data_IF_888548419768
#
_entry.id   IF_888548419768
#
_cell.length_a   1.000
_cell.length_b   1.000
_cell.length_c   1.000
_cell.angle_alpha   90.00
_cell.angle_beta   90.00
_cell.angle_gamma   90.00
#
_symmetry.space_group_name_H-M   'P 1'
#
loop_
_entity.id
_entity.type
_entity.pdbx_description
1 polymer ?
#
# COMPACT_ATOMS: atom_id res chain seq x y z
N UNK A 1 -14.94 -15.29 -21.04
CA UNK A 1 -14.63 -15.93 -20.06
C UNK A 1 -13.80 -15.72 -18.62
N UNK A 2 -14.42 -15.87 -17.95
CA UNK A 2 -13.58 -15.48 -16.55
C UNK A 2 -12.20 -15.76 -16.18
N UNK A 3 -11.31 -15.05 -16.28
CA UNK A 3 -9.90 -15.04 -15.88
C UNK A 3 -9.44 -16.27 -15.04
N UNK A 4 -10.59 -16.36 -13.80
CA UNK A 4 -11.09 -17.02 -12.76
C UNK A 4 -11.23 -18.51 -13.55
N UNK A 5 -11.98 -19.00 -14.13
CA UNK A 5 -12.35 -20.14 -14.53
C UNK A 5 -11.72 -20.80 -14.99
N UNK A 6 -10.42 -20.25 -16.39
CA UNK A 6 -9.39 -20.90 -16.69
C UNK A 6 -8.20 -21.30 -15.64
N UNK A 7 -7.99 -20.23 -14.51
CA UNK A 7 -7.12 -20.95 -13.54
C UNK A 7 -7.77 -22.11 -13.04
N UNK A 8 -9.08 -21.92 -12.78
CA UNK A 8 -9.59 -23.39 -11.84
C UNK A 8 -9.26 -24.78 -12.74
N UNK A 9 -9.44 -24.41 -14.07
CA UNK A 9 -9.27 -25.48 -14.61
C UNK A 9 -7.86 -26.25 -14.88
N UNK A 10 -6.70 -25.06 -15.10
CA UNK A 10 -5.36 -25.89 -14.57
C UNK A 10 -5.08 -26.65 -13.84
N UNK A 11 -5.48 -26.03 -12.35
CA UNK A 11 -5.13 -26.40 -10.85
C UNK A 11 -6.02 -28.06 -11.13
N UNK A 12 -7.15 -28.20 -11.79
CA UNK A 12 -7.71 -28.72 -11.36
C UNK A 12 -7.39 -30.14 -12.58
N UNK A 13 -6.82 -29.89 -13.53
CA UNK A 13 -5.93 -30.86 -14.41
C UNK A 13 -5.21 -31.54 -13.42
N UNK A 14 -4.24 -30.54 -12.66
CA UNK A 14 -3.20 -31.41 -11.94
C UNK A 14 -3.90 -32.31 -10.84
N UNK A 15 -5.01 -31.79 -10.03
CA UNK A 15 -5.95 -32.90 -8.96
C UNK A 15 -6.10 -34.00 -9.88
N UNK A 16 -6.43 -34.20 -11.23
CA UNK A 16 -6.66 -35.06 -11.62
C UNK A 16 -5.82 -36.00 -12.33
N UNK A 17 -4.51 -35.92 -12.36
CA UNK A 17 -3.18 -36.21 -12.80
C UNK A 17 -2.71 -37.03 -11.18
N UNK A 18 -2.75 -36.26 -10.03
CA UNK A 18 -2.30 -36.61 -9.00
C UNK A 18 -3.45 -36.40 -7.80
N UNK A 19 -4.15 -37.30 -7.57
CA UNK A 19 -5.13 -37.46 -6.06
C UNK A 19 -4.89 -36.69 -4.94
N UNK A 20 -4.06 -36.71 -4.64
CA UNK A 20 -3.03 -36.27 -3.41
C UNK A 20 -2.88 -34.19 -3.75
N UNK A 21 -2.90 -34.04 -4.83
CA UNK A 21 -2.63 -32.21 -5.10
C UNK A 21 -3.20 -32.13 -4.33
N UNK A 22 -2.73 -30.72 -3.37
CA UNK A 22 -3.44 -29.99 -2.54
C UNK A 22 -4.17 -28.85 -3.41
N UNK A 23 -5.09 -29.23 -4.19
CA UNK A 23 -6.08 -28.48 -5.43
C UNK A 23 -6.60 -27.20 -4.50
N UNK A 24 -7.02 -27.41 -3.14
CA UNK A 24 -8.02 -25.78 -2.89
C UNK A 24 -6.85 -24.98 -1.87
N UNK A 25 -5.85 -25.27 -1.54
CA UNK A 25 -4.66 -24.83 -1.37
C UNK A 25 -4.10 -23.92 -2.22
N UNK A 26 -4.06 -24.62 -3.24
CA UNK A 26 -2.92 -23.68 -4.47
C UNK A 26 -3.82 -22.87 -5.19
N UNK A 27 -5.36 -23.14 -5.18
CA UNK A 27 -6.47 -22.32 -6.13
C UNK A 27 -6.36 -21.08 -4.83
N UNK A 28 -6.48 -20.84 -3.74
CA UNK A 28 -6.19 -19.89 -2.63
C UNK A 28 -5.29 -19.29 -3.00
N UNK A 29 -3.73 -20.01 -2.50
CA UNK A 29 -2.84 -19.03 -3.22
C UNK A 29 -2.56 -17.95 -4.35
N UNK A 30 -3.16 -18.91 -5.44
CA UNK A 30 -3.50 -18.38 -6.84
C UNK A 30 -4.35 -17.14 -6.84
N UNK A 31 -5.35 -17.16 -6.09
CA UNK A 31 -6.62 -16.48 -5.89
C UNK A 31 -5.89 -14.90 -4.92
N UNK A 32 -5.24 -15.47 -4.08
CA UNK A 32 -4.51 -14.37 -3.24
C UNK A 32 -3.66 -13.13 -4.20
N UNK A 33 -3.07 -13.98 -4.82
CA UNK A 33 -1.61 -13.74 -6.22
C UNK A 33 -2.41 -12.73 -6.73
N UNK A 34 -3.50 -13.01 -7.44
CA UNK A 34 -4.25 -12.40 -8.48
C UNK A 34 -4.73 -11.19 -8.04
N UNK A 35 -5.88 -11.75 -6.61
CA UNK A 35 -6.25 -10.17 -6.05
C UNK A 35 -5.56 -9.19 -5.73
N UNK A 36 -4.55 -9.48 -5.23
CA UNK A 36 -3.43 -8.64 -4.65
C UNK A 36 -2.89 -7.77 -5.51
N UNK A 37 -1.92 -8.54 -6.89
CA UNK A 37 -2.10 -7.84 -8.10
C UNK A 37 -2.56 -7.10 -8.73
N UNK A 38 -4.29 -7.28 -8.52
CA UNK A 38 -5.05 -6.31 -9.01
C UNK A 38 -5.15 -5.02 -8.46
N UNK A 39 -5.78 -5.34 -7.14
CA UNK A 39 -4.84 -4.29 -6.16
C UNK A 39 -4.11 -3.50 -6.23
N UNK A 40 -2.96 -3.73 -6.87
CA UNK A 40 -1.64 -2.94 -6.89
C UNK A 40 -1.85 -2.12 -7.78
N UNK A 41 -2.23 -2.56 -8.92
CA UNK A 41 -2.24 -2.20 -10.54
C UNK A 41 -3.68 -0.84 -10.54
N UNK A 42 -4.31 -1.46 -9.70
CA UNK A 42 -5.61 -0.57 -9.27
C UNK A 42 -4.95 0.97 -8.94
N UNK A 43 -4.76 0.74 -7.53
CA UNK A 43 -4.23 1.48 -6.25
C UNK A 43 -2.86 2.77 -7.29
N UNK A 44 -1.73 1.95 -8.21
CA UNK A 44 -0.65 2.57 -8.86
C UNK A 44 -1.84 3.28 -10.10
N UNK A 45 -2.73 2.40 -10.73
CA UNK A 45 -3.69 3.89 -11.69
C UNK A 45 -4.33 4.99 -11.18
N UNK A 46 -5.05 4.89 -9.98
CA UNK A 46 -5.74 5.95 -9.30
C UNK A 46 -4.92 6.95 -8.65
N UNK A 47 -3.55 6.50 -8.28
CA UNK A 47 -2.58 7.41 -7.58
C UNK A 47 -1.79 8.35 -8.55
N UNK A 48 -1.51 7.38 -9.95
CA UNK A 48 -1.00 7.83 -11.60
C UNK A 48 -1.92 9.10 -11.82
N UNK A 49 -2.87 9.16 -11.47
CA UNK A 49 -3.76 9.88 -12.37
C UNK A 49 -4.07 11.40 -11.27
N UNK A 50 -3.10 11.31 -10.14
CA UNK A 50 -2.46 12.57 -9.00
C UNK A 50 -1.42 13.03 -9.18
N UNK A 51 -0.55 12.04 -10.58
CA UNK A 51 0.40 12.58 -10.70
C UNK A 51 1.99 11.77 -9.42
N UNK A 52 1.15 10.59 -8.61
CA UNK A 52 2.16 10.07 -7.58
C UNK A 52 2.02 9.02 -7.91
N UNK A 53 3.31 8.57 -7.33
CA UNK A 53 2.63 6.83 -6.68
C UNK A 53 2.69 6.44 -5.28
N UNK A 54 2.97 5.17 -5.04
CA UNK A 54 1.87 4.38 -3.58
C UNK A 54 3.19 4.93 -2.78
N UNK A 55 4.54 4.84 -3.25
CA UNK A 55 5.34 4.99 -2.53
C UNK A 55 5.50 6.57 -1.75
N UNK A 56 5.18 7.44 -2.71
CA UNK A 56 5.05 8.83 -2.49
C UNK A 56 3.73 9.41 -1.94
N UNK A 57 2.59 8.67 -2.37
CA UNK A 57 1.43 8.83 -1.16
C UNK A 57 1.78 8.39 0.04
N UNK A 58 2.42 7.56 0.69
CA UNK A 58 2.76 7.09 1.83
C UNK A 58 3.60 8.03 2.56
N UNK A 59 4.54 8.67 1.93
CA UNK A 59 5.04 9.65 2.67
C UNK A 59 4.08 10.67 2.69
N UNK A 60 3.71 10.99 1.95
CA UNK A 60 2.58 12.27 2.63
C UNK A 60 1.63 11.87 3.21
N UNK A 61 0.91 10.80 3.49
CA UNK A 61 -0.08 10.64 4.83
C UNK A 61 0.87 10.79 5.94
N UNK A 62 2.05 9.78 5.81
CA UNK A 62 2.91 9.72 7.13
C UNK A 62 3.52 11.26 7.65
N UNK A 63 3.51 12.54 7.20
CA UNK A 63 3.74 13.36 7.19
C UNK A 63 2.12 14.05 7.80
N UNK A 64 1.47 13.93 7.17
CA UNK A 64 0.03 14.50 7.18
C UNK A 64 -0.26 14.18 8.68
N UNK A 65 -0.18 13.04 9.27
CA UNK A 65 -0.89 11.67 10.69
C UNK A 65 -0.04 12.70 11.48
N UNK A 66 1.62 13.19 11.28
CA UNK A 66 2.36 13.75 11.98
C UNK A 66 1.60 14.86 13.17
N UNK A 67 2.14 15.14 14.16
CA UNK A 67 1.18 16.37 15.05
C UNK A 67 1.48 17.73 14.56
N UNK A 68 3.07 17.40 13.81
CA UNK A 68 3.55 18.57 13.62
C UNK A 68 3.79 18.66 11.78
N UNK A 69 3.62 18.11 11.15
CA UNK A 69 3.51 17.69 9.97
C UNK A 69 4.91 17.57 9.09
N UNK A 70 5.78 17.36 10.33
CA UNK A 70 7.53 17.39 9.71
C UNK A 70 7.79 16.29 10.50
N UNK A 71 8.97 15.69 9.58
CA UNK A 71 9.41 14.27 10.61
C UNK A 71 11.07 14.33 9.80
N UNK A 72 12.30 13.55 10.43
CA UNK A 72 13.24 13.18 9.75
C UNK A 72 13.36 12.20 9.10
N UNK A 73 13.80 12.05 8.02
CA UNK A 73 14.29 11.15 7.12
C UNK A 73 14.32 9.78 8.00
N UNK A 74 14.83 10.01 9.12
CA UNK A 74 15.26 8.55 9.47
C UNK A 74 13.70 8.05 10.48
N UNK A 75 12.92 8.96 10.70
CA UNK A 75 11.38 8.80 11.26
C UNK A 75 10.31 7.98 10.65
N UNK A 76 10.89 8.82 8.89
CA UNK A 76 9.87 8.18 7.74
C UNK A 76 10.28 6.63 7.78
N UNK A 77 11.67 6.62 7.35
CA UNK A 77 12.10 5.69 7.08
C UNK A 77 11.85 4.24 7.96
N UNK A 78 11.97 4.59 9.39
CA UNK A 78 11.16 3.28 10.73
C UNK A 78 9.76 3.35 10.32
N UNK A 79 8.99 4.40 9.73
CA UNK A 79 7.35 3.99 10.15
C UNK A 79 6.98 3.67 8.93
N UNK A 80 7.85 3.69 7.56
CA UNK A 80 7.20 2.53 6.37
C UNK A 80 7.80 1.79 6.12
N UNK A 81 9.05 1.28 6.90
CA UNK A 81 9.89 0.28 6.73
C UNK A 81 10.77 0.98 5.11
N UNK A 82 10.67 2.07 4.63
CA UNK A 82 11.58 2.24 3.10
C UNK A 82 13.06 2.25 3.85
N UNK A 83 13.75 1.69 2.87
CA UNK A 83 15.55 2.45 2.63
C UNK A 83 15.63 3.77 2.98
N UNK A 84 16.73 4.32 3.50
CA UNK A 84 17.24 5.72 3.46
C UNK A 84 17.69 6.15 2.10
N UNK A 85 17.75 5.08 1.16
CA UNK A 85 18.02 5.75 -0.64
C UNK A 85 16.51 6.11 -0.74
N UNK A 86 15.74 5.03 -0.80
CA UNK A 86 14.63 5.34 -1.20
C UNK A 86 13.70 6.23 -0.75
N UNK A 87 13.97 7.02 0.59
CA UNK A 87 13.22 8.00 1.52
C UNK A 87 13.65 9.43 0.63
N UNK A 88 15.01 9.44 0.57
CA UNK A 88 15.88 10.22 0.02
C UNK A 88 15.21 10.62 -1.84
N UNK A 89 15.07 9.93 -2.75
CA UNK A 89 14.55 9.87 -3.51
C UNK A 89 13.02 9.93 -3.78
N UNK A 90 12.29 9.64 -2.89
CA UNK A 90 11.09 10.13 -2.43
C UNK A 90 11.06 11.71 -2.01
N UNK A 91 11.47 11.91 -1.21
CA UNK A 91 11.62 13.21 -0.59
C UNK A 91 11.61 14.23 -1.81
N UNK A 92 13.08 13.96 -2.57
CA UNK A 92 13.41 14.76 -3.92
C UNK A 92 12.05 14.92 -4.78
N UNK A 93 11.57 13.93 -5.25
CA UNK A 93 10.49 13.88 -5.85
C UNK A 93 9.28 15.09 -5.29
N UNK A 94 9.19 14.78 -4.50
CA UNK A 94 8.20 15.52 -3.61
C UNK A 94 8.34 16.63 -3.55
N UNK A 95 9.96 17.43 -3.86
CA UNK A 95 10.20 18.46 -3.36
C UNK A 95 9.90 19.34 -4.60
N UNK A 96 10.68 18.71 -5.21
CA UNK A 96 10.73 19.17 -6.91
C UNK A 96 9.01 19.50 -7.10
N UNK A 97 8.06 18.62 -6.56
CA UNK A 97 6.43 19.14 -6.90
C UNK A 97 6.11 19.98 -6.05
N UNK A 98 6.84 20.25 -5.12
CA UNK A 98 6.47 21.07 -4.38
C UNK A 98 5.58 20.88 -2.85
N UNK A 99 5.50 19.77 -2.92
CA UNK A 99 4.42 18.96 -1.54
C UNK A 99 5.32 18.92 -0.18
N UNK A 100 6.73 19.01 -0.38
CA UNK A 100 7.52 19.22 0.67
C UNK A 100 8.41 20.32 0.92
N UNK A 101 9.37 20.25 1.62
CA UNK A 101 10.19 21.09 2.09
C UNK A 101 11.34 20.70 2.83
N UNK A 102 12.60 21.03 2.89
CA UNK A 102 13.73 20.34 3.93
C UNK A 102 13.79 22.05 4.33
N UNK A 103 13.62 20.99 5.59
CA UNK A 103 14.16 22.21 7.15
C UNK A 103 15.81 22.12 8.14
N UNK A 104 16.34 22.95 8.27
CA UNK A 104 16.85 22.34 9.45
C UNK A 104 16.55 22.16 10.31
N UNK A 105 16.92 20.79 11.50
CA UNK A 105 16.18 21.13 12.85
C UNK A 105 16.13 22.10 13.57
N UNK A 106 15.54 22.43 14.29
CA UNK A 106 15.96 23.43 15.77
C UNK A 106 17.19 22.96 16.46
N UNK A 107 16.86 21.90 17.05
CA UNK A 107 17.61 20.59 17.93
C UNK A 107 18.78 20.14 17.48
N UNK A 108 19.00 19.95 16.22
CA UNK A 108 20.19 19.25 16.11
C UNK A 108 20.10 20.35 14.35
N UNK A 109 21.39 21.38 14.37
CA UNK A 109 21.43 22.08 12.78
C UNK A 109 22.20 20.72 11.91
N UNK A 110 22.59 19.83 12.12
CA UNK A 110 23.31 18.46 11.56
C UNK A 110 21.98 17.82 10.90
N UNK A 111 20.71 17.70 11.02
CA UNK A 111 19.30 16.99 10.99
C UNK A 111 18.45 17.85 10.13
N UNK A 112 18.23 17.30 9.28
CA UNK A 112 17.09 17.50 8.25
C UNK A 112 16.09 17.13 8.60
N UNK A 113 15.01 17.86 8.46
CA UNK A 113 13.57 17.64 8.50
C UNK A 113 12.87 17.39 7.34
N UNK A 114 11.91 16.74 7.03
CA UNK A 114 11.02 17.35 5.87
C UNK A 114 9.31 17.45 6.85
N UNK A 115 8.77 18.66 5.76
CA UNK A 115 7.81 19.18 6.44
C UNK A 115 6.63 19.65 5.11
N UNK A 116 5.69 19.12 5.42
CA UNK A 116 4.61 19.43 4.23
C UNK A 116 5.01 20.95 4.24
N UNK A 117 4.28 21.00 3.00
CA UNK A 117 4.08 22.59 2.59
C UNK A 117 2.66 23.14 2.68
N UNK A 118 1.94 24.19 2.56
CA UNK A 118 0.73 24.28 2.23
C UNK A 118 0.12 23.60 0.86
N UNK A 119 0.83 23.78 -0.18
CA UNK A 119 0.29 23.02 -1.25
C UNK A 119 0.57 21.49 -0.92
N UNK A 120 1.28 20.90 -0.33
CA UNK A 120 1.52 19.71 -0.20
C UNK A 120 0.16 19.06 1.27
N UNK A 121 0.02 20.03 1.99
CA UNK A 121 -1.50 20.40 3.18
C UNK A 121 -2.39 19.67 2.40
N UNK A 122 -2.82 20.76 1.20
CA UNK A 122 -4.15 20.93 0.49
C UNK A 122 -4.39 19.31 -0.30
N UNK A 123 -2.93 19.13 -0.95
CA UNK A 123 -3.40 18.17 -2.10
C UNK A 123 -3.09 16.89 -1.30
N UNK A 124 -2.70 16.81 -0.30
CA UNK A 124 -3.02 15.26 0.52
C UNK A 124 -4.53 15.27 0.94
N UNK A 125 -4.90 16.21 1.20
CA UNK A 125 -6.26 16.79 1.69
C UNK A 125 -7.54 16.15 0.92
N UNK A 126 -7.38 16.58 0.18
CA UNK A 126 -8.19 16.36 -1.03
C UNK A 126 -8.05 14.72 -1.88
N UNK A 127 -6.67 14.35 -1.83
CA UNK A 127 -6.56 13.00 -2.03
C UNK A 127 -6.96 12.13 -1.11
N UNK A 128 -7.16 12.62 0.33
CA UNK A 128 -7.16 11.33 0.86
C UNK A 128 -8.99 11.32 0.97
N UNK A 129 -9.56 12.38 0.33
CA UNK A 129 -11.00 12.76 0.49
C UNK A 129 -11.69 11.75 -0.68
N UNK A 130 -10.87 12.14 -2.33
CA UNK A 130 -11.05 11.18 -3.64
C UNK A 130 -11.08 9.43 -3.29
N UNK A 131 -9.33 9.43 -2.41
CA UNK A 131 -9.20 7.58 -1.79
C UNK A 131 -10.15 7.49 -1.21
N UNK A 132 -11.37 7.77 -0.57
CA UNK A 132 -11.61 7.54 0.22
C UNK A 132 -13.50 6.97 -0.26
N UNK A 133 -13.47 7.57 -0.98
CA UNK A 133 -14.95 7.60 -2.30
C UNK A 133 -14.31 6.06 -3.33
N UNK A 134 -13.09 6.46 -3.56
CA UNK A 134 -12.42 5.17 -4.49
C UNK A 134 -12.15 3.67 -3.64
N UNK A 135 -12.32 3.59 -2.24
CA UNK A 135 -12.11 2.94 -1.46
C UNK A 135 -13.46 2.03 -0.78
N UNK A 136 -14.89 3.09 -0.64
CA UNK A 136 -15.98 2.81 -0.59
C UNK A 136 -16.66 2.19 -1.79
N UNK A 137 -16.17 2.43 -2.94
CA UNK A 137 -16.66 1.61 -4.58
C UNK A 137 -15.77 0.39 -4.51
N UNK A 138 -14.63 0.32 -4.26
CA UNK A 138 -14.27 -1.43 -4.34
C UNK A 138 -14.84 -2.08 -3.23
N UNK A 139 -14.49 -1.61 -1.53
CA UNK A 139 -15.00 -2.85 -0.88
C UNK A 139 -16.68 -2.55 -1.05
N UNK A 140 -17.42 -1.52 -1.15
CA UNK A 140 -19.12 -2.06 -1.24
C UNK A 140 -19.75 -3.18 -2.27
N UNK A 141 -18.53 -3.92 -2.90
CA UNK A 141 -19.26 -5.19 -3.48
C UNK A 141 -19.41 -6.26 -2.88
N UNK A 142 -18.56 -6.27 -1.56
CA UNK A 142 -18.96 -6.80 -0.67
C UNK A 142 -19.72 -6.60 0.61
N UNK A 143 -20.47 -7.52 0.95
CA UNK A 143 -21.51 -6.77 2.39
C UNK A 143 -20.25 -6.82 3.74
N UNK A 144 -20.73 -6.20 4.23
CA UNK A 144 -20.32 -6.15 5.92
C UNK A 144 -19.43 -7.20 6.59
N UNK A 145 -20.39 -8.52 6.95
CA UNK A 145 -20.06 -9.63 7.14
C UNK A 145 -18.63 -10.17 6.83
N UNK A 146 -18.61 -9.70 5.01
CA UNK A 146 -17.43 -10.41 4.42
C UNK A 146 -16.71 -9.53 4.17
N UNK A 147 -16.42 -8.33 4.52
CA UNK A 147 -15.50 -7.09 4.90
C UNK A 147 -14.82 -7.81 6.33
N UNK A 148 -15.60 -7.92 7.54
CA UNK A 148 -15.36 -8.71 8.58
C UNK A 148 -14.44 -9.80 8.48
N UNK A 149 -14.94 -10.70 7.64
CA UNK A 149 -14.41 -12.45 7.81
C UNK A 149 -13.27 -12.34 6.88
N UNK A 150 -13.02 -11.38 5.76
CA UNK A 150 -11.92 -10.84 4.92
C UNK A 150 -10.99 -10.53 5.88
N UNK A 151 -11.32 -9.51 6.79
CA UNK A 151 -10.15 -8.88 8.00
C UNK A 151 -9.77 -9.68 8.22
N UNK A 152 -10.74 -10.38 8.84
CA UNK A 152 -10.24 -11.61 10.19
C UNK A 152 -9.56 -12.46 9.42
N UNK A 153 -9.65 -13.32 8.21
CA UNK A 153 -8.71 -13.88 7.61
C UNK A 153 -7.55 -13.59 7.30
N UNK A 154 -7.00 -12.33 6.71
CA UNK A 154 -6.03 -11.60 6.08
C UNK A 154 -4.57 -11.50 7.13
N UNK A 155 -5.92 -10.67 8.57
CA UNK A 155 -4.77 -10.95 9.44
C UNK A 155 -4.34 -12.12 10.20
N UNK A 156 -5.15 -13.23 9.97
CA UNK A 156 -4.59 -14.47 10.56
C UNK A 156 -3.51 -15.12 9.67
N UNK A 157 -3.33 -15.08 8.36
CA UNK A 157 -2.54 -15.23 7.42
C UNK A 157 -1.27 -14.59 7.54
N UNK A 158 -1.08 -13.14 7.22
CA UNK A 158 0.22 -12.17 7.61
C UNK A 158 0.84 -13.01 8.89
N UNK A 159 -0.01 -12.92 10.12
CA UNK A 159 0.51 -13.51 11.36
C UNK A 159 1.23 -14.56 11.43
N UNK A 160 0.67 -15.59 10.66
CA UNK A 160 1.30 -16.53 10.20
C UNK A 160 2.56 -16.65 8.98
N UNK A 161 2.57 -16.00 8.53
CA UNK A 161 3.75 -16.26 7.39
C UNK A 161 4.62 -15.28 7.71
N UNK A 162 4.48 -14.21 8.51
CA UNK A 162 5.61 -13.35 9.69
C UNK A 162 6.44 -14.55 10.47
N UNK A 163 5.97 -15.45 10.89
CA UNK A 163 6.24 -16.62 12.05
C UNK A 163 7.36 -17.53 11.02
N UNK A 164 6.40 -17.88 10.26
CA UNK A 164 7.20 -19.06 8.98
C UNK A 164 8.90 -18.00 8.44
N UNK A 165 8.38 -17.28 8.35
CA UNK A 165 9.81 -16.13 7.88
C UNK A 165 10.82 -16.00 8.96
N UNK A 166 10.79 -15.87 9.98
CA UNK A 166 11.69 -16.07 11.13
C UNK A 166 12.33 -16.67 11.26
#
# INVERSE_FOLDING_TARGET
MNNTDTLEKIIRHQKNKDPAYPFREHLLMQLCIRTNKRMQDNISEFLGGYGINHSAYMVLTTLFAAESHCLSPSEISQKLQFTRTNITRITDFLEKAGYVKRMDSREDRRAKKISLTSEGMFFIQRLTLAQSMYLKEIWGYLTHDEQELFEVINKKLLAHLDDVSS
#
